data_IF_552385620942
#
_entry.id   IF_552385620942
#
_cell.length_a   1.000
_cell.length_b   1.000
_cell.length_c   1.000
_cell.angle_alpha   90.00
_cell.angle_beta   90.00
_cell.angle_gamma   90.00
#
_symmetry.space_group_name_H-M   'P 1'
#
loop_
_entity.id
_entity.type
_entity.pdbx_description
1 polymer ?
#
# COMPACT_ATOMS: atom_id res chain seq x y z
N UNK A 1 -16.87 13.11 -25.37
CA UNK A 1 -15.49 12.21 -25.09
C UNK A 1 -15.87 11.03 -25.31
N UNK A 2 -14.03 10.49 -25.71
CA UNK A 2 -14.29 9.33 -26.38
C UNK A 2 -13.89 8.41 -25.16
N UNK A 3 -14.52 7.10 -25.83
CA UNK A 3 -14.74 5.85 -24.34
C UNK A 3 -13.06 5.48 -24.09
N UNK A 4 -12.11 5.69 -24.88
CA UNK A 4 -10.46 5.85 -24.52
C UNK A 4 -10.60 6.66 -23.55
N UNK A 5 -10.80 7.72 -23.26
CA UNK A 5 -10.72 8.90 -22.57
C UNK A 5 -11.16 8.19 -21.04
N UNK A 6 -12.28 7.85 -21.17
CA UNK A 6 -13.20 7.68 -20.04
C UNK A 6 -12.78 6.66 -19.41
N UNK A 7 -12.38 5.59 -19.51
CA UNK A 7 -11.33 4.60 -19.52
C UNK A 7 -9.76 4.47 -18.94
N UNK A 8 -9.19 5.62 -19.82
CA UNK A 8 -8.04 6.40 -19.04
C UNK A 8 -8.25 6.67 -17.87
N UNK A 9 -9.11 7.59 -17.70
CA UNK A 9 -9.25 8.66 -16.74
C UNK A 9 -9.78 7.85 -15.38
N UNK A 10 -10.45 6.74 -15.90
CA UNK A 10 -10.70 5.33 -14.42
C UNK A 10 -9.60 4.54 -14.55
N UNK A 11 -8.57 4.55 -14.87
CA UNK A 11 -7.14 3.82 -14.34
C UNK A 11 -6.70 5.11 -13.75
N UNK A 12 -6.31 5.59 -14.35
CA UNK A 12 -5.57 6.68 -13.54
C UNK A 12 -6.07 7.06 -12.20
N UNK A 13 -7.78 7.67 -12.10
CA UNK A 13 -8.20 7.82 -10.60
C UNK A 13 -7.74 6.28 -9.25
N UNK A 14 -7.64 5.03 -10.01
CA UNK A 14 -7.49 3.68 -9.50
C UNK A 14 -6.00 3.84 -9.31
N UNK A 15 -4.82 4.50 -9.95
CA UNK A 15 -3.44 4.47 -9.96
C UNK A 15 -3.39 5.42 -8.70
N UNK A 16 -4.00 6.76 -8.77
CA UNK A 16 -3.72 7.17 -7.76
C UNK A 16 -4.21 6.90 -6.33
N UNK A 17 -5.57 6.49 -6.30
CA UNK A 17 -5.83 5.51 -4.91
C UNK A 17 -5.08 4.67 -4.27
N UNK A 18 -4.75 4.24 -5.57
CA UNK A 18 -3.36 2.80 -5.16
C UNK A 18 -2.23 3.26 -4.39
N UNK A 19 -1.17 4.61 -5.26
CA UNK A 19 -0.44 5.24 -4.65
C UNK A 19 -0.93 5.70 -3.25
N UNK A 20 -1.40 6.20 -3.16
CA UNK A 20 -2.29 6.83 -1.87
C UNK A 20 -2.25 5.86 -0.56
N UNK A 21 -3.14 4.83 -0.87
CA UNK A 21 -2.95 3.22 0.19
C UNK A 21 -1.57 3.00 0.05
N UNK A 22 -0.84 2.72 -0.69
CA UNK A 22 0.94 2.39 -0.81
C UNK A 22 1.83 2.95 0.23
N UNK A 23 1.42 4.48 0.29
CA UNK A 23 2.40 5.43 0.78
C UNK A 23 2.28 5.39 2.06
N UNK A 24 0.90 5.28 2.65
CA UNK A 24 0.30 5.06 3.88
C UNK A 24 0.56 4.01 4.90
N UNK A 25 0.59 2.38 4.08
CA UNK A 25 1.31 1.39 4.40
C UNK A 25 2.67 1.66 4.85
N UNK A 26 3.52 1.78 4.00
CA UNK A 26 4.67 2.55 3.73
C UNK A 26 5.05 3.48 5.38
N UNK A 27 4.32 4.31 5.46
CA UNK A 27 4.67 5.49 6.74
C UNK A 27 4.17 4.40 8.19
N UNK A 28 3.36 3.26 8.21
CA UNK A 28 2.88 2.70 9.39
C UNK A 28 4.32 1.67 9.20
N UNK A 29 4.61 1.08 8.45
CA UNK A 29 5.55 -0.39 8.31
C UNK A 29 6.78 0.79 9.11
N UNK A 30 7.43 2.14 9.01
CA UNK A 30 8.31 2.51 9.24
C UNK A 30 8.15 3.24 10.66
N UNK A 31 7.32 3.73 10.99
CA UNK A 31 6.60 3.89 12.56
C UNK A 31 7.05 2.94 13.03
N UNK A 32 6.43 0.66 13.26
CA UNK A 32 6.92 -0.27 13.89
C UNK A 32 8.07 -0.37 13.64
N UNK A 33 8.65 0.16 12.47
CA UNK A 33 10.37 -0.30 12.81
C UNK A 33 11.31 0.83 13.42
N UNK A 34 10.63 2.03 13.74
CA UNK A 34 11.56 2.84 14.48
C UNK A 34 11.18 2.05 16.01
N UNK A 35 10.02 1.78 16.40
CA UNK A 35 9.80 1.16 17.81
C UNK A 35 10.25 0.37 17.88
N UNK A 36 10.56 -1.17 17.36
CA UNK A 36 11.28 -1.93 17.02
C UNK A 36 13.05 -1.84 17.52
N UNK A 37 13.47 -1.03 16.70
CA UNK A 37 14.71 -0.41 16.86
C UNK A 37 14.96 0.70 18.58
N UNK A 38 14.27 1.54 18.77
CA UNK A 38 14.54 1.73 20.10
C UNK A 38 14.07 0.96 20.91
N UNK A 39 13.27 -0.04 20.79
CA UNK A 39 13.08 -1.77 22.04
C UNK A 39 14.12 -2.23 22.00
N UNK A 40 15.15 -2.41 20.48
CA UNK A 40 16.27 -2.86 20.31
C UNK A 40 17.44 -2.70 21.17
N UNK A 41 17.29 -1.17 20.95
CA UNK A 41 18.68 -0.35 21.76
C UNK A 41 18.23 -0.64 23.23
N UNK A 42 17.48 0.12 23.91
CA UNK A 42 16.99 -0.28 25.38
C UNK A 42 17.23 -1.58 26.02
N UNK A 43 16.87 -2.72 25.09
CA UNK A 43 17.25 -3.77 25.74
C UNK A 43 18.65 -4.16 25.93
N UNK A 44 19.68 -3.34 24.95
CA UNK A 44 20.66 -3.70 24.93
C UNK A 44 21.49 -2.69 26.47
N UNK A 45 20.88 -1.18 26.52
CA UNK A 45 20.89 -0.50 27.79
C UNK A 45 20.71 -1.40 29.01
N UNK A 46 19.54 -2.00 28.71
CA UNK A 46 19.59 -2.73 30.22
C UNK A 46 20.23 -3.81 30.39
N UNK A 47 20.60 -4.39 29.28
CA UNK A 47 21.53 -5.40 29.40
C UNK A 47 23.27 -5.41 30.23
N UNK A 48 23.67 -4.13 29.47
CA UNK A 48 24.79 -3.05 30.09
C UNK A 48 24.84 -3.08 31.63
N UNK A 49 23.39 -2.04 31.94
CA UNK A 49 23.13 -1.35 32.86
C UNK A 49 23.50 -2.77 34.30
N UNK A 50 22.69 -3.78 34.06
CA UNK A 50 23.13 -4.96 34.97
C UNK A 50 24.49 -5.17 35.62
N UNK A 51 24.98 -5.34 34.80
CA UNK A 51 26.66 -5.45 35.12
C UNK A 51 27.29 -4.12 36.12
N UNK A 52 26.71 -2.81 35.84
CA UNK A 52 27.24 -1.96 36.80
C UNK A 52 27.24 -2.47 38.23
N UNK A 53 26.25 -3.08 39.41
CA UNK A 53 26.36 -2.91 40.41
C UNK A 53 27.67 -4.06 40.84
N UNK A 54 28.37 -5.01 40.25
CA UNK A 54 29.92 -5.43 40.23
C UNK A 54 30.88 -4.53 40.43
N UNK A 55 30.53 -3.04 40.60
CA UNK A 55 31.16 -2.27 40.84
C UNK A 55 31.05 -2.11 42.49
N UNK A 56 31.14 -2.59 43.35
CA UNK A 56 31.20 -2.53 44.69
C UNK A 56 32.31 -3.87 45.32
N UNK A 57 32.42 -4.69 44.48
CA UNK A 57 32.86 -5.79 44.70
C UNK A 57 34.47 -5.42 44.72
N UNK A 58 34.73 -4.79 43.36
CA UNK A 58 36.03 -3.79 42.89
C UNK A 58 37.20 -3.68 44.05
N UNK A 59 36.72 -3.31 45.15
CA UNK A 59 37.16 -2.72 46.64
C UNK A 59 38.09 -4.15 47.36
N UNK A 60 37.41 -5.33 46.88
CA UNK A 60 37.41 -6.88 47.74
C UNK A 60 38.44 -7.59 46.90
N UNK A 61 38.52 -7.39 46.12
CA UNK A 61 39.28 -7.54 44.79
C UNK A 61 40.97 -7.46 44.82
N UNK A 62 41.55 -8.44 43.99
CA UNK A 62 43.11 -9.04 43.84
C UNK A 62 43.21 -7.54 42.86
N UNK A 63 44.54 -6.92 42.60
CA UNK A 63 44.84 -5.60 41.94
C UNK A 63 44.61 -5.88 40.24
N UNK A 64 44.66 -7.53 40.03
CA UNK A 64 44.43 -7.90 38.74
C UNK A 64 43.06 -7.98 38.10
N UNK A 65 42.47 -8.49 38.82
CA UNK A 65 40.72 -8.48 38.97
C UNK A 65 40.09 -7.06 38.47
N UNK A 66 40.98 -6.04 39.94
CA UNK A 66 40.31 -4.83 39.62
C UNK A 66 40.35 -3.99 38.58
N UNK A 67 41.73 -3.99 37.99
CA UNK A 67 41.71 -3.88 36.23
C UNK A 67 41.11 -4.28 35.44
N UNK A 68 40.79 -5.63 35.55
CA UNK A 68 39.75 -6.10 34.63
C UNK A 68 38.27 -5.87 34.49
N UNK A 69 38.29 -5.92 35.85
CA UNK A 69 36.54 -5.40 36.19
C UNK A 69 36.44 -4.21 36.19
N UNK A 70 37.62 -2.66 35.99
CA UNK A 70 36.77 -1.63 36.15
C UNK A 70 37.06 -1.59 34.67
N UNK A 71 37.68 -2.02 33.98
CA UNK A 71 37.79 -1.98 32.06
C UNK A 71 36.43 -2.82 31.51
N UNK A 72 36.29 -3.84 31.97
CA UNK A 72 34.71 -4.20 31.79
C UNK A 72 33.69 -3.57 31.98
N UNK A 73 33.51 -3.16 32.82
CA UNK A 73 32.23 -2.10 33.19
C UNK A 73 32.82 -0.92 32.56
N UNK A 74 33.85 -0.22 32.33
CA UNK A 74 34.15 0.83 31.32
C UNK A 74 33.42 0.59 30.10
N UNK A 75 33.91 -0.50 29.48
CA UNK A 75 33.33 -0.94 28.24
C UNK A 75 32.03 -0.72 27.92
N UNK A 76 30.90 -1.54 29.29
CA UNK A 76 29.92 -1.52 29.26
C UNK A 76 29.08 0.27 29.09
N UNK A 77 29.72 0.79 29.99
CA UNK A 77 29.44 2.52 29.66
C UNK A 77 29.51 3.01 28.63
N UNK A 78 30.77 2.70 28.18
CA UNK A 78 30.51 3.05 26.43
C UNK A 78 29.53 2.69 25.35
N UNK A 79 29.04 1.10 25.68
CA UNK A 79 27.86 0.82 24.97
C UNK A 79 27.13 1.51 25.19
N UNK A 80 26.46 1.68 26.23
CA UNK A 80 25.51 2.53 26.73
C UNK A 80 25.23 3.89 26.72
N UNK A 81 26.50 4.72 26.36
CA UNK A 81 26.44 6.00 26.01
C UNK A 81 26.27 6.22 24.15
N UNK A 82 27.03 4.73 23.62
CA UNK A 82 26.54 4.69 22.03
C UNK A 82 25.04 4.79 21.83
N UNK A 83 24.52 3.94 22.93
CA UNK A 83 22.79 3.17 22.52
C UNK A 83 21.98 4.10 22.91
N UNK A 84 22.72 5.29 23.95
CA UNK A 84 21.74 6.36 24.36
C UNK A 84 21.34 7.56 23.35
N UNK A 85 22.65 7.90 22.88
CA UNK A 85 22.91 8.83 21.17
C UNK A 85 21.80 8.04 19.95
N UNK A 86 21.96 6.94 19.70
CA UNK A 86 20.98 6.16 19.04
C UNK A 86 19.55 6.45 19.10
N UNK A 87 19.28 6.26 20.75
CA UNK A 87 17.97 6.87 20.88
C UNK A 87 17.27 7.77 21.03
N UNK A 88 18.36 8.91 21.43
CA UNK A 88 18.38 10.21 21.02
C UNK A 88 18.11 10.73 20.09
N UNK A 89 18.58 10.35 19.05
CA UNK A 89 18.26 10.60 17.10
C UNK A 89 16.70 10.32 16.84
N UNK A 90 16.31 8.99 17.75
CA UNK A 90 14.96 8.74 17.19
C UNK A 90 13.95 9.31 18.27
N UNK A 91 13.83 9.59 19.26
CA UNK A 91 13.12 10.29 20.27
C UNK A 91 12.66 11.38 19.86
N UNK A 92 11.54 11.68 20.02
CA UNK A 92 10.58 13.50 20.00
C UNK A 92 9.95 13.39 21.36
N UNK A 93 9.68 12.52 21.68
CA UNK A 93 9.56 12.95 23.40
C UNK A 93 10.26 13.74 24.54
N UNK A 94 10.08 14.74 24.94
CA UNK A 94 10.63 15.59 25.63
C UNK A 94 11.16 15.26 26.76
N UNK A 95 10.50 14.52 27.70
CA UNK A 95 10.41 13.95 28.30
C UNK A 95 11.58 12.98 28.81
N UNK A 96 11.33 11.77 27.44
CA UNK A 96 12.38 10.60 28.09
C UNK A 96 14.05 11.19 26.95
N UNK A 97 13.82 12.39 26.17
CA UNK A 97 15.18 13.16 25.54
C UNK A 97 15.89 13.50 27.11
N UNK A 98 15.03 14.41 27.53
CA UNK A 98 15.78 15.05 29.11
C UNK A 98 16.26 13.90 30.27
N UNK A 99 15.72 12.52 30.25
CA UNK A 99 15.57 11.58 31.06
C UNK A 99 17.16 10.87 30.79
N UNK A 100 17.16 10.79 29.26
CA UNK A 100 18.02 10.38 28.53
C UNK A 100 20.01 11.54 28.83
N UNK A 101 19.18 12.29 28.22
CA UNK A 101 20.78 13.05 28.54
C UNK A 101 20.88 13.52 30.52
N UNK A 102 20.17 13.30 30.78
CA UNK A 102 20.75 13.14 31.96
C UNK A 102 21.12 12.20 32.95
N UNK A 103 20.91 10.96 32.13
CA UNK A 103 21.23 9.68 32.29
C UNK A 103 22.74 9.43 31.61
N UNK A 104 23.11 10.21 30.39
CA UNK A 104 24.50 10.48 30.03
C UNK A 104 25.41 11.37 30.58
N UNK A 105 25.17 12.25 31.20
CA UNK A 105 25.65 13.27 31.84
C UNK A 105 26.24 12.21 33.29
N UNK A 106 25.32 11.37 34.15
CA UNK A 106 25.78 10.66 35.04
C UNK A 106 26.84 9.22 34.20
N UNK A 107 26.56 8.59 33.03
CA UNK A 107 27.92 7.86 32.59
C UNK A 107 28.55 8.43 32.51
N UNK A 108 29.12 9.67 32.00
CA UNK A 108 30.31 10.03 31.39
C UNK A 108 31.11 10.53 32.61
N UNK A 109 30.15 10.98 33.70
CA UNK A 109 31.24 10.83 34.99
C UNK A 109 31.77 9.82 35.77
N UNK A 110 30.91 8.68 35.60
CA UNK A 110 31.23 7.44 36.21
C UNK A 110 32.30 6.90 35.27
N UNK A 111 32.60 7.21 33.61
CA UNK A 111 33.23 6.72 33.11
C UNK A 111 34.60 7.42 33.19
N UNK A 112 34.53 8.74 33.97
CA UNK A 112 35.92 9.69 34.18
C UNK A 112 36.42 9.15 35.48
N UNK A 113 35.42 8.69 36.15
CA UNK A 113 35.89 8.35 37.81
C UNK A 113 36.34 6.70 37.70
N UNK A 114 35.97 6.00 36.84
CA UNK A 114 36.73 4.32 36.30
C UNK A 114 38.03 4.93 35.95
N UNK A 115 38.33 5.55 34.36
CA UNK A 115 39.71 6.03 33.86
C UNK A 115 40.70 6.55 35.01
N UNK A 116 40.05 7.36 35.71
CA UNK A 116 40.68 7.84 37.23
C UNK A 116 41.26 6.24 38.14
N UNK A 117 40.34 5.72 38.46
CA UNK A 117 40.68 4.94 38.88
C UNK A 117 41.67 3.43 38.66
N UNK A 118 41.47 3.61 37.23
CA UNK A 118 42.19 2.19 36.29
C UNK A 118 43.65 2.79 36.20
N UNK A 119 43.87 4.06 36.29
CA UNK A 119 45.37 4.91 36.54
C UNK A 119 45.74 4.61 37.62
N UNK A 120 44.86 4.83 39.13
CA UNK A 120 46.00 4.56 40.21
C UNK A 120 45.97 3.11 40.55
N UNK A 121 45.16 1.99 39.70
CA UNK A 121 45.47 0.42 39.87
C UNK A 121 46.95 0.36 39.27
N UNK A 122 46.94 1.29 38.16
CA UNK A 122 48.42 0.49 37.55
C UNK A 122 49.62 1.24 38.45
N UNK A 123 49.51 2.03 39.09
CA UNK A 123 50.17 2.52 39.81
C UNK A 123 50.33 1.66 41.21
N UNK A 124 49.68 0.90 41.68
CA UNK A 124 49.70 0.22 42.73
C UNK A 124 48.57 0.41 44.13
N UNK A 125 47.94 1.62 43.61
CA UNK A 125 47.37 2.51 44.40
C UNK A 125 46.10 1.36 45.59
N UNK A 126 46.11 1.80 46.59
CA UNK A 126 45.52 1.07 47.69
C UNK A 126 43.93 1.82 47.53
N UNK A 127 42.73 1.51 47.28
CA UNK A 127 41.43 2.19 47.35
C UNK A 127 40.90 2.68 48.66
N UNK A 128 40.67 4.06 48.18
CA UNK A 128 40.17 4.41 49.87
C UNK A 128 38.65 4.85 49.98
N UNK A 129 38.26 4.72 51.37
CA UNK A 129 36.88 4.79 51.64
C UNK A 129 36.08 5.71 50.63
N UNK A 130 36.76 7.29 50.16
CA UNK A 130 35.67 7.96 49.23
C UNK A 130 35.78 7.23 48.06
N UNK A 131 36.93 5.88 47.17
CA UNK A 131 36.66 5.85 45.96
C UNK A 131 35.73 4.50 46.48
N UNK A 132 35.50 3.91 47.68
CA UNK A 132 33.94 3.02 48.21
C UNK A 132 32.61 4.01 48.07
N UNK A 133 32.93 4.53 47.84
CA UNK A 133 31.43 5.78 48.12
C UNK A 133 31.24 6.06 46.79
N UNK A 134 32.27 6.22 45.91
CA UNK A 134 32.13 6.37 44.36
C UNK A 134 31.47 5.88 44.08
N UNK A 135 31.98 3.95 44.01
CA UNK A 135 31.80 3.47 43.41
C UNK A 135 30.79 2.57 43.84
N UNK A 136 29.91 2.92 44.80
CA UNK A 136 28.48 2.67 45.43
C UNK A 136 27.37 3.75 44.29
N UNK A 137 28.32 4.64 42.98
CA UNK A 137 27.18 5.39 42.44
C UNK A 137 26.75 4.70 41.65
N UNK A 138 27.57 3.41 40.96
CA UNK A 138 27.80 2.80 39.94
C UNK A 138 25.84 1.56 40.20
N UNK A 139 25.91 1.15 41.45
CA UNK A 139 24.37 0.43 41.88
C UNK A 139 23.22 1.43 41.61
N UNK A 140 23.33 2.70 42.15
CA UNK A 140 22.19 3.81 41.97
C UNK A 140 21.85 3.90 40.46
N UNK A 141 23.27 4.56 39.62
CA UNK A 141 22.98 4.62 38.46
C UNK A 141 22.12 3.50 37.24
N UNK A 142 22.15 2.34 37.83
CA UNK A 142 22.17 1.40 37.28
C UNK A 142 20.64 1.28 37.71
N UNK A 143 19.85 1.46 38.64
CA UNK A 143 18.86 1.26 38.95
C UNK A 143 17.54 2.59 38.64
N UNK A 144 18.74 3.69 38.42
CA UNK A 144 17.94 4.84 37.72
C UNK A 144 17.76 4.11 36.27
N UNK A 145 18.81 3.44 35.38
CA UNK A 145 18.54 3.24 34.04
C UNK A 145 17.49 2.25 33.94
N UNK A 146 17.95 1.36 34.99
CA UNK A 146 16.75 0.22 34.70
C UNK A 146 14.62 0.96 34.89
N UNK A 147 14.91 1.64 36.06
CA UNK A 147 13.62 2.67 36.12
C UNK A 147 13.70 3.61 34.60
N UNK A 148 14.10 3.72 34.27
CA UNK A 148 14.45 4.99 32.60
C UNK A 148 13.83 3.61 31.97
N UNK A 149 14.18 2.89 31.42
CA UNK A 149 14.14 1.10 30.42
C UNK A 149 12.46 0.56 30.59
N UNK A 150 12.07 0.57 31.92
CA UNK A 150 10.93 0.14 32.30
C UNK A 150 9.77 1.06 32.07
N UNK A 151 10.20 2.54 32.22
CA UNK A 151 9.02 3.38 31.67
C UNK A 151 8.94 3.42 30.28
N UNK A 152 9.92 4.08 29.49
CA UNK A 152 10.72 3.96 28.34
C UNK A 152 9.64 2.66 27.46
N UNK A 153 9.81 1.54 28.02
CA UNK A 153 9.33 0.47 27.20
C UNK A 153 7.71 0.48 27.50
N UNK A 154 7.09 0.77 29.01
CA UNK A 154 5.84 0.91 28.29
C UNK A 154 5.01 1.89 27.44
N UNK A 155 5.50 3.29 27.59
CA UNK A 155 5.39 4.22 26.71
C UNK A 155 5.44 3.22 25.27
N UNK A 156 6.59 2.75 24.85
CA UNK A 156 7.22 1.78 23.65
C UNK A 156 5.78 1.01 23.22
N UNK A 157 5.46 0.29 23.80
CA UNK A 157 4.42 -0.56 24.10
C UNK A 157 3.00 0.01 23.78
N UNK A 158 2.34 1.45 24.38
CA UNK A 158 1.36 2.13 23.95
C UNK A 158 1.62 2.60 22.79
N UNK A 159 2.46 2.74 22.33
CA UNK A 159 2.73 3.22 20.90
C UNK A 159 2.39 2.35 19.93
N UNK A 160 3.26 1.11 19.93
CA UNK A 160 2.67 -0.02 19.06
C UNK A 160 1.18 -0.07 18.73
N UNK A 161 0.85 -0.25 20.36
CA UNK A 161 -0.32 -1.05 20.31
C UNK A 161 -1.31 -0.05 19.57
N UNK A 162 -1.19 1.53 19.67
CA UNK A 162 -1.57 2.35 18.82
C UNK A 162 -1.49 2.84 17.64
N UNK A 163 -0.42 2.41 17.15
CA UNK A 163 0.16 2.34 15.82
C UNK A 163 -0.39 1.16 14.90
N UNK A 164 -0.52 -0.09 15.59
CA UNK A 164 -1.63 -1.32 15.17
C UNK A 164 -3.32 -1.13 15.32
N UNK A 165 -3.52 -0.51 15.94
CA UNK A 165 -4.81 -0.34 16.21
C UNK A 165 -5.18 0.63 15.01
N UNK A 166 -4.63 2.04 14.77
CA UNK A 166 -4.44 2.91 13.86
C UNK A 166 -4.33 2.04 12.16
N UNK A 167 -3.33 1.30 12.21
CA UNK A 167 -2.78 0.86 10.56
C UNK A 167 -4.52 -0.34 10.70
N UNK A 168 -4.79 -1.01 11.52
CA UNK A 168 -5.75 -2.31 11.21
C UNK A 168 -7.33 -1.29 11.08
N UNK A 169 -7.81 0.06 11.65
CA UNK A 169 -8.22 0.69 11.01
C UNK A 169 -8.52 0.64 10.12
N UNK A 170 -7.33 1.46 9.30
CA UNK A 170 -7.41 2.30 8.20
C UNK A 170 -6.91 1.18 7.53
N UNK A 171 -6.37 0.06 7.45
CA UNK A 171 -6.48 -0.90 6.29
C UNK A 171 -8.09 -1.70 5.49
N UNK A 172 -8.79 -2.04 6.81
CA UNK A 172 -10.23 -2.00 6.67
C UNK A 172 -10.97 -1.30 5.85
N UNK A 173 -11.01 0.22 6.18
CA UNK A 173 -11.40 1.50 5.56
C UNK A 173 -10.82 1.32 4.17
N UNK A 174 -9.18 1.30 3.79
CA UNK A 174 -8.87 0.97 2.32
C UNK A 174 -9.57 -0.21 1.56
N UNK A 175 -10.05 -1.28 2.20
CA UNK A 175 -10.33 -2.24 1.54
C UNK A 175 -11.76 -1.98 1.16
N UNK A 176 -12.34 -1.23 2.19
CA UNK A 176 -14.15 -0.72 1.96
C UNK A 176 -13.85 -0.12 0.32
N UNK A 177 -12.99 1.12 0.66
CA UNK A 177 -12.32 2.10 -0.32
C UNK A 177 -12.40 1.36 -1.82
N UNK A 178 -11.58 -0.04 -2.12
CA UNK A 178 -11.21 -0.55 -3.10
C UNK A 178 -12.14 -1.70 -3.01
N UNK A 179 -13.12 -2.24 -2.52
CA UNK A 179 -14.08 -3.08 -3.07
C UNK A 179 -15.49 -1.86 -3.50
N UNK A 180 -15.46 -0.64 -3.36
CA UNK A 180 -16.55 0.40 -3.78
C UNK A 180 -15.93 0.59 -5.49
N UNK A 181 -14.46 1.19 -4.78
CA UNK A 181 -13.78 1.24 -6.95
C UNK A 181 -14.13 0.25 -7.92
N UNK A 182 -13.69 -0.72 -7.22
CA UNK A 182 -13.75 -2.00 -8.15
C UNK A 182 -15.43 -2.11 -8.66
N UNK A 183 -16.68 -1.92 -7.89
CA UNK A 183 -17.70 -1.91 -7.93
C UNK A 183 -18.37 -0.91 -9.18
N UNK A 184 -17.34 0.12 -9.04
CA UNK A 184 -17.71 1.40 -9.88
C UNK A 184 -17.74 1.30 -10.78
N UNK A 185 -16.10 0.47 -11.42
CA UNK A 185 -15.66 0.31 -12.52
C UNK A 185 -16.48 -0.58 -13.64
N UNK A 186 -16.78 -1.80 -12.52
CA UNK A 186 -17.76 -2.73 -12.93
C UNK A 186 -18.91 -2.69 -13.89
N UNK A 187 -19.35 -1.31 -12.95
CA UNK A 187 -20.67 -1.07 -13.38
C UNK A 187 -20.91 0.36 -14.63
N UNK A 188 -19.70 0.39 -14.63
CA UNK A 188 -19.45 1.40 -15.76
C UNK A 188 -19.05 1.08 -17.02
N UNK A 189 -17.95 -0.17 -16.80
CA UNK A 189 -18.36 -1.13 -17.79
C UNK A 189 -19.13 -2.01 -18.13
N UNK A 190 -19.88 -2.44 -17.30
CA UNK A 190 -21.18 -3.20 -18.01
C UNK A 190 -21.98 -2.34 -18.71
N UNK A 191 -22.25 -1.08 -18.11
CA UNK A 191 -23.73 -0.65 -18.89
C UNK A 191 -22.72 0.27 -20.14
N UNK A 192 -21.84 0.89 -20.21
CA UNK A 192 -21.27 1.59 -21.10
C UNK A 192 -20.75 0.70 -22.51
N UNK A 193 -19.89 -0.85 -22.12
CA UNK A 193 -19.80 -1.52 -22.97
C UNK A 193 -20.24 -2.80 -22.84
N UNK A 194 -20.28 -3.54 -21.86
CA UNK A 194 -20.68 -5.06 -22.22
C UNK A 194 -22.05 -4.52 -22.52
N UNK A 195 -23.16 -4.47 -21.98
CA UNK A 195 -24.44 -4.25 -22.58
C UNK A 195 -25.16 -3.72 -23.60
N UNK A 196 -24.21 -2.74 -24.58
CA UNK A 196 -24.44 -2.22 -25.81
C UNK A 196 -23.76 -3.26 -26.65
N UNK A 197 -22.79 -4.27 -26.19
CA UNK A 197 -21.85 -4.99 -27.30
C UNK A 197 -22.88 -6.24 -27.45
N UNK A 198 -23.34 -6.76 -25.93
CA UNK A 198 -24.05 -7.65 -26.26
C UNK A 198 -25.30 -7.50 -27.23
N UNK A 199 -26.25 -6.39 -26.95
CA UNK A 199 -27.34 -5.89 -27.96
C UNK A 199 -26.98 -6.07 -29.20
N UNK A 200 -25.87 -5.53 -29.50
CA UNK A 200 -25.40 -5.27 -31.14
C UNK A 200 -25.51 -6.51 -31.45
N UNK A 201 -24.38 -7.28 -30.92
CA UNK A 201 -24.29 -9.01 -31.08
C UNK A 201 -25.62 -9.44 -31.07
N UNK A 202 -26.71 -9.29 -30.46
CA UNK A 202 -27.88 -9.78 -31.00
C UNK A 202 -28.75 -9.12 -31.53
N UNK A 203 -28.82 -8.44 -32.07
CA UNK A 203 -29.54 -7.51 -33.09
C UNK A 203 -29.13 -7.95 -34.71
N UNK A 204 -27.55 -8.05 -34.40
CA UNK A 204 -26.76 -8.56 -35.95
C UNK A 204 -27.08 -9.74 -36.10
N UNK A 205 -27.42 -10.85 -35.14
CA UNK A 205 -28.06 -12.59 -35.25
C UNK A 205 -29.51 -12.18 -35.83
N UNK A 206 -30.35 -10.99 -35.27
CA UNK A 206 -31.46 -11.25 -35.81
C UNK A 206 -31.78 -10.59 -37.87
N UNK A 207 -30.54 -9.63 -37.78
CA UNK A 207 -30.79 -9.33 -39.30
C UNK A 207 -30.29 -10.47 -40.20
N UNK A 208 -28.79 -11.66 -39.71
CA UNK A 208 -28.49 -12.36 -40.19
C UNK A 208 -29.58 -13.35 -40.62
N UNK A 209 -30.74 -13.04 -39.80
CA UNK A 209 -32.05 -14.36 -40.06
C UNK A 209 -33.22 -13.57 -40.66
N UNK A 210 -32.99 -12.64 -41.21
CA UNK A 210 -33.62 -11.48 -42.59
C UNK A 210 -34.47 -10.59 -41.68
N UNK A 211 -33.90 -10.29 -40.33
CA UNK A 211 -34.79 -8.86 -39.64
C UNK A 211 -34.41 -7.77 -40.00
N UNK A 212 -34.43 -7.11 -41.45
CA UNK A 212 -33.56 -6.12 -41.59
C UNK A 212 -34.17 -4.54 -40.69
N UNK A 213 -35.50 -5.06 -40.37
CA UNK A 213 -35.81 -3.66 -39.88
C UNK A 213 -35.19 -3.50 -37.69
N UNK A 214 -34.71 -4.55 -37.73
CA UNK A 214 -34.00 -4.51 -36.63
C UNK A 214 -33.09 -2.74 -36.39
N UNK A 215 -33.04 -2.10 -35.25
CA UNK A 215 -32.22 -0.75 -34.90
C UNK A 215 -31.35 -0.70 -33.26
N UNK A 216 -30.69 0.25 -33.52
CA UNK A 216 -29.98 0.05 -31.66
C UNK A 216 -30.24 1.43 -31.54
N UNK A 217 -30.88 1.89 -30.70
CA UNK A 217 -30.76 3.05 -29.74
C UNK A 217 -29.42 3.67 -29.42
N UNK A 218 -29.04 4.69 -29.98
CA UNK A 218 -27.60 5.65 -30.11
C UNK A 218 -27.79 6.18 -28.84
N UNK A 219 -27.44 5.90 -27.66
CA UNK A 219 -27.60 6.41 -26.45
C UNK A 219 -26.29 6.66 -26.13
N UNK A 220 -24.91 6.91 -26.88
CA UNK A 220 -23.66 7.43 -26.26
C UNK A 220 -22.94 8.30 -27.78
N UNK A 221 -22.43 9.67 -27.67
CA UNK A 221 -21.41 9.73 -28.96
C UNK A 221 -20.28 9.53 -28.72
N UNK A 222 -19.80 8.39 -28.23
CA UNK A 222 -18.45 8.28 -28.61
C UNK A 222 -18.19 6.97 -29.55
N UNK A 223 -17.52 5.80 -29.90
CA UNK A 223 -17.16 4.85 -30.31
C UNK A 223 -18.27 4.13 -30.28
N UNK A 224 -18.59 3.87 -29.52
CA UNK A 224 -20.03 2.62 -29.53
C UNK A 224 -21.33 3.55 -30.14
N UNK A 225 -21.16 4.98 -29.94
CA UNK A 225 -22.67 5.74 -30.85
C UNK A 225 -22.16 5.23 -32.03
N UNK A 226 -21.12 5.70 -32.03
CA UNK A 226 -20.80 5.80 -34.14
C UNK A 226 -20.86 3.97 -34.95
N UNK A 227 -20.69 3.21 -33.80
CA UNK A 227 -20.71 1.78 -34.21
C UNK A 227 -22.49 1.30 -34.16
N UNK A 228 -23.25 1.81 -33.20
CA UNK A 228 -24.70 1.93 -33.46
C UNK A 228 -25.07 2.52 -34.70
N UNK A 229 -24.38 3.82 -34.73
CA UNK A 229 -24.63 4.46 -36.46
C UNK A 229 -24.68 3.83 -37.29
N UNK A 230 -23.39 3.16 -37.36
CA UNK A 230 -23.13 2.47 -38.63
C UNK A 230 -23.96 1.27 -38.87
N UNK A 231 -24.09 0.25 -37.89
CA UNK A 231 -25.21 -0.36 -37.60
C UNK A 231 -26.08 -0.32 -38.26
N UNK A 232 -27.40 0.85 -37.93
CA UNK A 232 -28.44 1.53 -38.42
C UNK A 232 -28.48 1.82 -39.48
N UNK A 233 -27.41 2.28 -40.06
CA UNK A 233 -27.67 3.15 -41.52
C UNK A 233 -26.96 1.66 -42.21
N UNK A 234 -26.13 0.35 -41.97
CA UNK A 234 -26.20 -0.83 -42.86
C UNK A 234 -27.55 -1.22 -42.83
N UNK A 235 -28.62 -1.77 -41.89
CA UNK A 235 -29.49 -2.26 -42.00
C UNK A 235 -30.92 -1.00 -42.54
N UNK A 236 -30.65 -0.30 -42.38
CA UNK A 236 -31.81 0.35 -43.09
C UNK A 236 -31.25 0.06 -45.16
N UNK A 237 -29.81 0.21 -45.39
CA UNK A 237 -29.49 0.27 -46.95
C UNK A 237 -30.07 -1.16 -47.19
N UNK A 238 -29.87 -2.39 -45.98
CA UNK A 238 -30.57 -3.75 -46.80
C UNK A 238 -31.70 -4.06 -47.16
N UNK A 239 -32.70 -2.94 -46.18
CA UNK A 239 -33.64 -3.08 -46.25
C UNK A 239 -34.59 -2.16 -47.33
N UNK A 240 -33.66 -1.36 -47.70
CA UNK A 240 -34.16 -0.39 -48.82
C UNK A 240 -33.68 -1.33 -50.10
N UNK A 241 -32.16 -2.01 -50.12
CA UNK A 241 -32.49 -3.40 -51.19
C UNK A 241 -33.11 -4.32 -51.57
N UNK A 242 -33.54 -5.02 -50.23
CA UNK A 242 -34.50 -5.85 -50.49
C UNK A 242 -35.60 -5.42 -50.83
N UNK A 243 -36.43 -3.76 -50.44
CA UNK A 243 -37.58 -3.51 -50.89
C UNK A 243 -37.35 -3.74 -52.41
N UNK A 244 -36.54 -2.66 -52.90
CA UNK A 244 -36.08 -2.40 -54.40
C UNK A 244 -36.27 -4.31 -55.19
N UNK A 245 -35.34 -5.12 -54.76
CA UNK A 245 -35.69 -6.20 -55.36
C UNK A 245 -36.75 -7.02 -55.52
N UNK A 246 -37.60 -6.63 -54.38
CA UNK A 246 -39.10 -7.13 -54.40
C UNK A 246 -40.07 -6.76 -55.62
N UNK A 247 -40.25 -5.43 -55.63
CA UNK A 247 -40.64 -4.73 -56.66
C UNK A 247 -40.23 -4.96 -57.94
N UNK A 248 -39.02 -5.33 -58.35
CA UNK A 248 -38.72 -5.84 -59.79
C UNK A 248 -38.90 -6.62 -59.81
N UNK A 249 -38.90 -7.50 -58.83
CA UNK A 249 -39.45 -8.80 -59.33
C UNK A 249 -41.21 -9.32 -59.45
N UNK A 250 -42.13 -8.28 -58.74
CA UNK A 250 -43.35 -7.90 -58.73
C UNK A 250 -43.84 -7.00 -60.59
N UNK A 251 -42.71 -6.42 -60.72
CA UNK A 251 -43.01 -5.57 -62.30
C UNK A 251 -42.87 -6.53 -63.16
N UNK A 252 -41.34 -7.83 -63.18
CA UNK A 252 -41.03 -8.72 -63.78
C UNK A 252 -42.33 -9.48 -64.21
N UNK A 253 -42.77 -10.09 -62.83
CA UNK A 253 -43.41 -11.19 -63.01
C UNK A 253 -45.14 -10.39 -63.65
N UNK A 254 -45.44 -9.34 -63.72
CA UNK A 254 -46.52 -8.26 -64.56
C UNK A 254 -45.69 -8.72 -65.61
N UNK A 255 -44.89 -8.56 -65.95
CA UNK A 255 -44.27 -8.21 -67.47
C UNK A 255 -44.54 -9.47 -67.95
N UNK A 256 -43.83 -10.47 -67.52
CA UNK A 256 -44.18 -11.94 -68.11
C UNK A 256 -45.89 -12.62 -67.96
N UNK A 257 -46.25 -12.26 -67.24
CA UNK A 257 -48.19 -12.42 -67.35
C UNK A 257 -48.13 -12.14 -68.33
N UNK A 258 -48.36 -10.50 -68.90
CA UNK A 258 -48.68 -9.67 -70.25
C UNK A 258 -48.60 -10.25 -71.26
N UNK A 259 -47.03 -10.73 -71.40
CA UNK A 259 -46.33 -11.35 -72.88
C UNK A 259 -47.31 -12.72 -72.93
N UNK A 260 -47.39 -13.82 -71.74
CA UNK A 260 -48.12 -14.94 -72.01
C UNK A 260 -49.46 -14.45 -72.86
N UNK A 261 -50.09 -13.34 -72.12
CA UNK A 261 -51.45 -13.27 -72.54
C UNK A 261 -51.71 -12.60 -74.28
N UNK A 262 -50.08 -12.01 -74.75
CA UNK A 262 -50.26 -11.60 -76.16
C UNK A 262 -49.49 -13.04 -76.76
N UNK A 263 -48.93 -13.56 -76.45
CA UNK A 263 -48.49 -14.70 -76.95
C UNK A 263 -49.55 -15.60 -77.71
N UNK A 264 -49.44 -15.75 -79.00
CA UNK A 264 -50.71 -16.10 -79.83
C UNK A 264 -50.65 -17.65 -79.20
N UNK A 265 -52.40 -18.22 -79.21
CA UNK A 265 -52.30 -19.56 -78.57
C UNK A 265 -52.40 -20.53 -79.84
N UNK A 266 -51.87 -21.78 -79.78
CA UNK A 266 -52.01 -22.03 -80.96
C UNK A 266 -53.01 -22.67 -81.44
N UNK A 267 -54.60 -21.85 -81.25
CA UNK A 267 -55.45 -22.00 -82.00
C UNK A 267 -54.95 -20.94 -83.48
N UNK A 268 -54.59 -19.86 -83.53
CA UNK A 268 -53.92 -18.65 -84.04
C UNK A 268 -53.00 -18.87 -85.06
N UNK A 269 -52.33 -20.14 -84.66
CA UNK A 269 -51.07 -20.64 -85.18
C UNK A 269 -51.76 -21.43 -86.42
N UNK A 270 -53.05 -21.95 -86.19
CA UNK A 270 -53.37 -23.10 -87.07
C UNK A 270 -53.96 -22.18 -88.40
N UNK A 271 -53.72 -20.80 -88.32
CA UNK A 271 -54.81 -19.89 -89.51
C UNK A 271 -53.15 -19.74 -89.70
N UNK A 272 -52.21 -19.49 -90.03
CA UNK A 272 -51.15 -19.71 -91.08
C UNK A 272 -50.44 -20.84 -91.62
N UNK A 273 -51.48 -21.59 -92.59
CA UNK A 273 -50.61 -22.06 -94.04
C UNK A 273 -51.97 -22.35 -94.42
#
# INVERSE_FOLDING_TARGET
>A
MSLKLKLGGLVVIIALLFVGLMWFFSKNIHQLEEVNQKRQAEQVLLSASKRLPFGKIISQLDLSSKYYITTLIRKDISVMLNIIQVILRLEYKQEFISSLQNTQIDLIAIELLLQELNTKFAQKYVITKQDILKLGQLELLANKVETLVIAYNEYLDIEEIRIKEVYKLYSNISIGIMLIAISIVFLILYFNILQPVAKLTSLTEEVLHGNYKAQIPVTSGDELGKLANSFNLMTKNLLDSFTVNLRMKAELDVAKHLQQMVLPKDIELQHIE
#
